data_IF_230643420288
#
_entry.id   IF_230643420288
#
_cell.length_a   1.000
_cell.length_b   1.000
_cell.length_c   1.000
_cell.angle_alpha   90.00
_cell.angle_beta   90.00
_cell.angle_gamma   90.00
#
_symmetry.space_group_name_H-M   'P 1'
#
loop_
_entity.id
_entity.type
_entity.pdbx_description
1 polymer ?
#
# COMPACT_ATOMS: atom_id res chain seq x y z
N UNK A 1 -9.60 13.39 9.15
CA UNK A 1 -8.66 13.14 10.28
C UNK A 1 -9.12 13.04 11.67
N UNK A 2 -9.70 12.11 12.63
CA UNK A 2 -10.00 12.49 14.14
C UNK A 2 -9.21 12.87 14.49
N UNK A 3 -9.31 13.99 15.47
CA UNK A 3 -8.24 14.57 16.46
C UNK A 3 -7.89 13.23 17.82
N UNK A 4 -6.30 12.87 17.54
CA UNK A 4 -5.67 12.03 18.01
C UNK A 4 -5.52 12.67 19.83
N UNK A 5 -6.01 13.53 20.00
CA UNK A 5 -7.20 13.44 21.37
C UNK A 5 -7.54 12.59 22.55
N UNK A 6 -8.49 12.57 21.17
CA UNK A 6 -9.40 11.42 22.40
C UNK A 6 -8.52 9.78 22.98
N UNK A 7 -7.77 9.78 21.75
CA UNK A 7 -6.64 8.50 22.45
C UNK A 7 -5.54 8.67 23.74
N UNK A 8 -5.46 10.03 24.00
CA UNK A 8 -4.19 10.34 24.82
C UNK A 8 -5.44 9.95 25.91
N UNK A 9 -6.60 10.15 26.31
CA UNK A 9 -7.46 10.22 27.18
C UNK A 9 -6.87 9.28 28.03
N UNK A 10 -7.19 7.86 27.85
CA UNK A 10 -7.15 6.65 28.96
C UNK A 10 -5.67 6.12 28.92
N UNK A 11 -4.81 6.80 28.03
CA UNK A 11 -3.14 5.77 28.07
C UNK A 11 -1.99 6.33 27.21
N UNK A 12 -0.87 6.94 29.14
CA UNK A 12 -0.24 7.91 28.31
C UNK A 12 0.39 7.46 27.12
N UNK A 13 0.75 8.02 26.04
CA UNK A 13 1.70 7.71 24.62
C UNK A 13 1.87 9.23 23.86
N UNK A 14 2.71 8.67 23.35
CA UNK A 14 3.19 9.87 22.17
C UNK A 14 2.74 9.42 20.94
N UNK A 15 1.60 10.14 20.13
CA UNK A 15 1.26 10.39 18.17
C UNK A 15 2.11 11.01 17.83
N UNK A 16 2.67 10.29 17.11
CA UNK A 16 3.57 11.01 15.62
C UNK A 16 3.08 10.63 14.37
N UNK A 17 2.15 11.58 13.62
CA UNK A 17 1.23 11.58 12.44
C UNK A 17 2.49 12.33 11.23
N UNK A 18 3.58 11.54 10.24
CA UNK A 18 4.09 12.30 9.63
C UNK A 18 2.94 12.80 8.52
N UNK A 19 3.18 13.47 7.52
CA UNK A 19 3.20 13.43 6.18
C UNK A 19 4.07 13.30 5.37
N UNK A 20 3.19 12.66 4.40
CA UNK A 20 4.58 12.04 3.45
C UNK A 20 3.45 12.28 1.82
N UNK A 21 4.65 12.38 0.77
CA UNK A 21 4.58 12.05 -0.75
C UNK A 21 3.66 11.24 -1.44
N UNK A 22 2.17 11.61 -1.27
CA UNK A 22 1.27 10.55 -1.92
C UNK A 22 1.21 10.38 -3.54
N UNK A 23 0.49 9.10 -4.24
CA UNK A 23 0.59 9.03 -5.54
C UNK A 23 1.74 9.33 -6.59
N UNK A 24 1.82 10.09 -7.57
CA UNK A 24 2.47 10.06 -8.53
C UNK A 24 3.80 10.89 -7.95
N UNK A 25 3.80 11.69 -6.92
CA UNK A 25 4.85 12.49 -5.89
C UNK A 25 5.59 11.78 -5.08
N UNK A 26 5.19 10.70 -4.98
CA UNK A 26 5.93 9.74 -4.15
C UNK A 26 6.55 7.93 -4.97
N UNK A 27 5.07 7.96 -5.65
CA UNK A 27 5.12 6.55 -5.92
C UNK A 27 5.50 6.36 -7.43
N UNK A 28 6.11 7.01 -8.14
CA UNK A 28 6.15 7.52 -9.79
C UNK A 28 7.65 6.33 -10.01
N UNK A 29 7.61 5.39 -11.07
CA UNK A 29 8.28 4.80 -11.65
C UNK A 29 8.55 4.34 -12.44
N UNK A 30 9.45 4.22 -12.95
CA UNK A 30 10.08 4.00 -14.56
C UNK A 30 11.80 3.59 -14.85
N UNK A 31 12.34 2.82 -15.22
CA UNK A 31 13.97 2.49 -15.92
C UNK A 31 14.68 4.00 -16.02
N UNK A 32 15.35 3.78 -14.87
CA UNK A 32 15.94 4.68 -14.88
C UNK A 32 16.06 6.00 -14.22
N UNK A 33 14.64 6.00 -13.41
CA UNK A 33 14.04 7.19 -12.18
C UNK A 33 14.95 6.63 -11.14
N UNK A 34 16.11 7.75 -10.46
CA UNK A 34 16.11 7.52 -9.02
C UNK A 34 15.39 8.04 -8.19
N UNK A 35 14.67 7.12 -7.55
CA UNK A 35 13.46 7.27 -6.56
C UNK A 35 14.00 8.09 -5.23
N UNK A 36 14.07 8.65 -4.49
CA UNK A 36 13.66 9.20 -3.23
C UNK A 36 13.16 9.41 -2.36
N UNK A 37 11.76 8.22 -2.03
CA UNK A 37 11.04 8.49 -1.73
C UNK A 37 11.08 7.47 -0.42
N UNK A 38 11.40 8.23 0.59
CA UNK A 38 11.68 7.32 1.81
C UNK A 38 10.77 8.23 3.25
N UNK A 39 10.02 9.40 2.61
CA UNK A 39 9.29 10.10 3.73
C UNK A 39 8.74 9.48 5.18
N UNK A 40 7.87 8.22 5.09
CA UNK A 40 7.69 7.68 6.25
C UNK A 40 8.89 6.79 6.97
N UNK A 41 9.90 6.48 6.29
CA UNK A 41 11.20 5.68 6.40
C UNK A 41 12.00 7.24 7.64
N UNK A 42 12.32 8.05 6.81
CA UNK A 42 12.99 9.53 7.59
C UNK A 42 11.85 9.49 8.70
N UNK A 43 10.41 9.83 8.58
CA UNK A 43 9.75 10.56 9.78
C UNK A 43 10.20 9.06 11.02
N UNK A 44 9.88 7.64 10.65
CA UNK A 44 10.20 7.12 11.55
C UNK A 44 11.84 7.36 12.23
N UNK A 45 12.71 7.14 11.45
CA UNK A 45 14.31 7.71 12.53
C UNK A 45 14.21 8.92 12.64
N UNK A 46 13.79 9.57 12.35
CA UNK A 46 13.17 11.25 12.85
C UNK A 46 12.76 10.71 14.50
N UNK A 47 11.49 9.78 14.30
CA UNK A 47 11.02 9.34 15.52
C UNK A 47 12.02 8.95 17.01
N UNK A 48 12.25 8.20 16.20
CA UNK A 48 13.34 7.40 17.20
C UNK A 48 14.77 7.95 17.76
N UNK A 49 15.03 9.12 16.96
CA UNK A 49 15.88 10.07 17.02
C UNK A 49 15.54 11.27 18.06
N UNK A 50 14.16 11.22 18.08
CA UNK A 50 13.80 12.92 18.79
C UNK A 50 12.51 12.79 19.40
N UNK A 51 12.42 11.58 19.73
CA UNK A 51 11.26 11.35 20.16
C UNK A 51 11.11 11.06 21.79
N UNK A 52 12.72 11.19 22.80
CA UNK A 52 12.90 11.85 24.05
C UNK A 52 12.91 12.70 23.92
N UNK A 53 13.00 13.71 23.66
CA UNK A 53 12.95 15.27 23.60
C UNK A 53 11.25 15.33 24.35
N UNK A 54 10.57 14.65 23.43
CA UNK A 54 8.67 14.95 24.24
C UNK A 54 8.59 13.71 25.06
N UNK A 55 9.16 13.35 25.89
CA UNK A 55 8.63 12.50 27.10
C UNK A 55 8.54 10.96 26.43
N UNK A 56 8.72 10.89 24.93
CA UNK A 56 8.26 9.22 24.45
C UNK A 56 10.01 8.33 24.98
N UNK A 57 9.29 7.11 24.52
CA UNK A 57 10.33 6.11 24.66
C UNK A 57 10.64 5.54 23.17
N UNK A 58 12.06 5.85 22.37
CA UNK A 58 12.15 5.30 21.41
C UNK A 58 12.62 3.84 20.74
N UNK A 59 13.14 2.85 21.95
CA UNK A 59 12.64 1.63 22.18
C UNK A 59 11.64 0.95 22.34
N UNK A 60 10.06 1.87 22.42
CA UNK A 60 9.05 0.88 21.94
C UNK A 60 8.00 1.66 21.10
N UNK A 61 8.44 1.50 20.03
CA UNK A 61 7.97 2.19 18.70
C UNK A 61 6.59 1.51 18.29
N UNK A 62 5.34 2.35 17.79
CA UNK A 62 4.67 1.50 17.51
C UNK A 62 3.89 1.93 16.41
N UNK A 63 3.91 1.10 15.25
CA UNK A 63 3.48 1.78 13.49
C UNK A 63 1.84 1.49 13.24
N UNK A 64 1.41 2.13 13.06
CA UNK A 64 0.12 1.24 12.23
C UNK A 64 -0.66 2.58 11.16
N UNK A 65 -1.59 1.99 10.66
CA UNK A 65 -2.42 3.02 9.82
C UNK A 65 -3.92 2.30 9.31
N UNK A 66 -4.67 3.25 8.45
CA UNK A 66 -5.58 2.76 8.21
C UNK A 66 -5.68 2.82 6.65
N UNK A 67 -6.21 1.32 5.84
CA UNK A 67 -6.04 1.62 4.13
C UNK A 67 -4.80 1.60 3.51
N UNK A 68 -4.56 2.51 3.14
CA UNK A 68 -2.82 2.83 2.40
C UNK A 68 -2.23 2.77 3.82
N UNK A 69 -2.47 3.59 5.11
CA UNK A 69 -1.30 3.20 6.07
C UNK A 69 -1.07 2.09 6.48
N UNK A 70 -2.05 1.55 6.37
CA UNK A 70 -1.42 0.02 6.69
C UNK A 70 -0.59 -0.84 5.79
N UNK A 71 -0.89 -0.73 4.71
CA UNK A 71 -0.32 -1.07 3.41
C UNK A 71 1.31 -0.91 3.89
N UNK A 72 1.27 0.33 4.17
CA UNK A 72 2.72 1.18 3.91
C UNK A 72 3.11 0.31 5.00
N UNK A 73 1.98 0.38 6.30
CA UNK A 73 2.95 -0.13 7.73
C UNK A 73 3.53 -1.39 7.57
N UNK A 74 3.12 -2.25 6.51
CA UNK A 74 3.44 -3.59 6.03
C UNK A 74 4.64 -3.32 5.54
N UNK A 75 5.34 -2.62 4.39
CA UNK A 75 6.38 -2.97 3.81
C UNK A 75 7.63 -1.96 4.58
N UNK A 76 7.19 -1.02 5.80
CA UNK A 76 8.08 -0.23 6.48
C UNK A 76 8.40 -1.55 7.66
N UNK A 77 7.87 -2.52 7.88
CA UNK A 77 8.02 -3.58 8.49
C UNK A 77 9.07 -4.78 7.91
N UNK A 78 8.75 -4.93 6.55
CA UNK A 78 8.86 -5.97 5.70
C UNK A 78 11.00 -5.55 5.91
N UNK A 79 11.15 -4.23 5.70
CA UNK A 79 11.91 -3.24 5.36
C UNK A 79 13.00 -3.37 6.65
N UNK A 80 12.30 -2.65 7.64
CA UNK A 80 12.79 -2.90 9.10
C UNK A 80 13.49 -4.17 9.58
N UNK A 81 12.51 -5.43 9.32
CA UNK A 81 13.12 -6.54 10.28
C UNK A 81 13.75 -7.42 9.45
N UNK A 82 14.87 -6.85 8.07
CA UNK A 82 15.76 -7.13 7.55
C UNK A 82 16.99 -6.40 7.67
N UNK A 83 17.36 -5.55 7.89
CA UNK A 83 18.13 -4.22 8.20
C UNK A 83 19.23 -5.41 8.66
N UNK A 84 20.43 -5.22 8.26
CA UNK A 84 21.50 -6.40 8.38
C UNK A 84 21.97 -6.13 10.25
N UNK A 85 21.81 -4.90 10.97
CA UNK A 85 22.14 -4.56 12.24
C UNK A 85 20.72 -4.27 12.99
N UNK A 86 20.66 -5.27 13.77
CA UNK A 86 19.42 -5.31 14.88
C UNK A 86 18.85 -3.98 15.18
N UNK A 87 20.26 -3.37 15.93
CA UNK A 87 20.18 -1.70 16.87
C UNK A 87 19.36 -0.74 15.73
N UNK A 88 19.38 -1.11 14.36
CA UNK A 88 18.79 -0.30 13.41
C UNK A 88 17.11 -0.61 12.97
N UNK A 89 16.72 -1.60 13.82
CA UNK A 89 15.32 -1.76 13.47
C UNK A 89 14.35 -1.11 14.72
N UNK A 90 13.69 -0.80 14.29
CA UNK A 90 12.70 0.47 15.29
C UNK A 90 11.66 -0.19 15.71
N UNK A 91 10.78 -1.18 14.62
CA UNK A 91 9.49 -1.17 14.88
C UNK A 91 9.12 -2.17 16.06
N UNK A 92 8.27 -2.59 16.67
CA UNK A 92 8.31 -3.83 17.78
C UNK A 92 6.55 -3.97 17.50
N UNK A 93 6.05 -2.79 17.58
CA UNK A 93 4.54 -3.45 17.20
C UNK A 93 3.75 -2.66 16.05
N UNK A 94 2.73 -3.52 15.18
CA UNK A 94 2.25 -3.27 13.81
C UNK A 94 0.71 -3.36 14.51
N UNK A 95 0.26 -2.21 13.66
CA UNK A 95 -1.42 -2.17 13.39
C UNK A 95 -2.02 -2.03 12.53
N UNK A 96 -2.61 -2.38 11.59
CA UNK A 96 -2.89 -2.88 10.42
C UNK A 96 -4.39 -2.64 10.31
N UNK A 97 -5.33 -1.68 10.01
CA UNK A 97 -6.86 -1.60 9.91
C UNK A 97 -7.07 -1.45 8.36
N UNK A 98 -8.09 -2.21 8.22
CA UNK A 98 -8.53 -2.45 6.96
C UNK A 98 -7.42 -2.85 5.86
N UNK A 99 -6.52 -3.37 5.67
CA UNK A 99 -5.46 -3.43 4.57
C UNK A 99 -4.55 -4.50 5.20
N UNK A 100 -4.27 -5.40 4.11
CA UNK A 100 -2.71 -6.23 4.36
C UNK A 100 -2.14 -6.02 3.09
N UNK A 101 -1.07 -7.11 2.26
CA UNK A 101 -0.68 -7.73 1.73
C UNK A 101 -0.90 -9.13 1.21
N UNK A 102 -1.56 -9.06 0.27
CA UNK A 102 -2.05 -10.82 -0.95
C UNK A 102 -1.39 -10.54 -2.29
N UNK A 103 -0.15 -9.16 -2.14
CA UNK A 103 -0.28 -9.36 -4.14
C UNK A 103 1.63 -8.35 -3.99
N UNK A 104 2.47 -9.66 -4.70
CA UNK A 104 3.55 -8.74 -4.68
C UNK A 104 3.11 -7.36 -5.69
N UNK A 105 3.82 -6.53 -5.56
CA UNK A 105 3.61 -4.90 -6.18
C UNK A 105 5.00 -5.18 -7.44
N UNK A 106 4.10 -4.50 -8.42
CA UNK A 106 5.14 -4.34 -9.71
C UNK A 106 6.64 -4.33 -9.76
N UNK A 107 6.98 -5.27 -10.44
CA UNK A 107 8.81 -4.75 -10.67
C UNK A 107 8.49 -2.95 -10.80
N UNK A 108 9.73 -2.43 -9.98
CA UNK A 108 10.15 -0.58 -10.55
C UNK A 108 10.21 -0.38 -11.81
N UNK A 109 11.11 -1.14 -12.70
CA UNK A 109 11.34 -1.26 -14.01
C UNK A 109 10.28 -2.22 -14.92
N UNK A 110 9.16 -2.68 -14.49
CA UNK A 110 8.07 -3.17 -15.27
C UNK A 110 7.79 -2.17 -16.61
N UNK A 111 7.57 -3.05 -17.45
CA UNK A 111 6.42 -2.06 -18.57
C UNK A 111 5.47 -1.55 -17.72
N UNK A 112 4.58 -2.24 -17.39
CA UNK A 112 3.05 -1.74 -16.83
C UNK A 112 3.31 -0.39 -16.17
N UNK A 113 4.45 0.29 -15.27
CA UNK A 113 4.62 1.01 -14.52
C UNK A 113 5.41 1.64 -15.74
N UNK A 114 6.31 1.73 -16.91
CA UNK A 114 6.90 2.90 -18.03
C UNK A 114 5.47 2.98 -18.63
N UNK A 115 4.20 2.21 -19.00
CA UNK A 115 3.01 2.68 -19.73
C UNK A 115 2.14 3.40 -19.09
N UNK A 116 2.32 3.72 -17.73
CA UNK A 116 1.80 4.73 -16.85
C UNK A 116 2.32 5.94 -16.98
N UNK A 117 3.78 5.84 -16.69
CA UNK A 117 4.30 7.01 -17.15
C UNK A 117 4.21 8.09 -18.42
N UNK A 118 3.90 6.81 -19.34
CA UNK A 118 4.01 7.07 -21.10
C UNK A 118 2.46 7.85 -20.98
N UNK A 119 1.59 7.46 -20.04
CA UNK A 119 0.31 7.75 -20.03
C UNK A 119 -0.06 9.02 -19.51
N UNK A 120 0.81 9.62 -18.29
CA UNK A 120 0.50 10.56 -17.90
C UNK A 120 1.42 11.62 -18.72
N UNK A 121 2.47 11.48 -19.47
CA UNK A 121 3.48 12.53 -19.90
C UNK A 121 2.48 12.56 -21.03
N UNK A 122 1.74 11.74 -21.92
CA UNK A 122 0.77 12.18 -22.88
C UNK A 122 -0.56 12.83 -22.35
N UNK A 123 -1.20 12.93 -20.95
CA UNK A 123 -1.86 13.55 -20.43
C UNK A 123 -1.23 14.86 -20.12
N UNK A 124 0.05 15.54 -20.14
CA UNK A 124 0.91 16.95 -19.66
C UNK A 124 1.32 17.38 -21.15
N UNK A 125 0.84 16.94 -22.38
CA UNK A 125 1.66 16.93 -23.67
C UNK A 125 3.10 17.28 -23.26
N UNK A 126 4.10 16.57 -23.14
CA UNK A 126 5.16 16.27 -22.81
C UNK A 126 5.84 14.45 -23.79
N UNK A 127 6.36 14.73 -24.72
CA UNK A 127 6.83 13.62 -25.46
C UNK A 127 7.63 12.06 -24.47
N UNK A 128 6.93 10.88 -24.87
CA UNK A 128 7.36 10.36 -24.26
C UNK A 128 8.74 9.59 -24.36
N UNK A 129 9.28 10.06 -25.43
CA UNK A 129 10.94 9.43 -25.97
C UNK A 129 11.85 10.19 -25.24
N UNK A 130 11.59 10.89 -23.90
CA UNK A 130 12.77 11.65 -23.84
C UNK A 130 13.74 11.04 -22.34
N UNK A 131 14.75 11.48 -22.52
CA UNK A 131 15.42 10.18 -21.67
C UNK A 131 14.96 10.45 -20.12
N UNK A 132 15.67 9.30 -19.09
CA UNK A 132 15.04 9.74 -17.74
C UNK A 132 15.10 10.66 -17.22
N UNK A 133 16.42 11.36 -17.22
CA UNK A 133 16.25 12.91 -16.37
C UNK A 133 15.37 13.49 -16.92
N UNK A 134 15.13 13.81 -18.66
CA UNK A 134 14.49 14.81 -19.33
C UNK A 134 12.90 14.54 -19.00
N UNK A 135 12.14 13.31 -18.73
CA UNK A 135 11.40 12.95 -18.36
C UNK A 135 11.02 13.65 -17.11
N UNK A 136 11.72 13.35 -15.93
CA UNK A 136 11.72 14.40 -14.56
C UNK A 136 11.59 15.72 -14.49
N UNK A 137 12.84 16.12 -15.20
CA UNK A 137 12.99 17.78 -15.43
C UNK A 137 11.85 18.18 -16.05
N UNK A 138 10.83 17.40 -16.96
CA UNK A 138 10.20 18.13 -17.43
C UNK A 138 8.70 18.02 -16.80
N UNK A 139 8.81 17.25 -16.16
CA UNK A 139 7.23 16.53 -15.22
C UNK A 139 7.46 17.44 -14.15
N UNK A 140 8.88 18.05 -13.27
CA UNK A 140 8.94 19.62 -12.45
C UNK A 140 8.37 20.55 -12.89
N UNK A 141 8.40 20.86 -14.24
CA UNK A 141 8.38 22.52 -14.89
C UNK A 141 6.60 22.56 -14.90
N UNK A 142 5.90 21.69 -14.06
CA UNK A 142 4.17 21.60 -14.01
C UNK A 142 3.91 22.02 -12.98
N UNK A 143 3.13 23.18 -12.64
CA UNK A 143 2.48 23.46 -11.54
C UNK A 143 1.53 21.71 -10.92
N UNK A 144 1.84 21.42 -9.65
CA UNK A 144 1.46 20.33 -9.01
C UNK A 144 -0.32 20.29 -9.14
N UNK A 145 -1.31 21.28 -9.23
CA UNK A 145 -2.09 21.10 -9.11
C UNK A 145 -2.71 20.81 -10.90
N UNK A 146 -2.17 21.30 -11.45
CA UNK A 146 -2.27 20.66 -13.60
C UNK A 146 -1.66 18.91 -13.60
N UNK A 147 -0.59 18.79 -12.77
CA UNK A 147 -0.07 17.29 -12.84
C UNK A 147 -1.47 16.50 -11.96
N UNK A 148 -2.01 17.00 -10.56
CA UNK A 148 -3.23 15.80 -10.37
C UNK A 148 -4.05 16.43 -11.30
N UNK A 149 -4.71 17.08 -11.68
CA UNK A 149 -5.71 17.20 -12.94
C UNK A 149 -5.60 16.27 -13.78
N UNK A 150 -4.23 16.01 -14.93
CA UNK A 150 -3.73 15.11 -15.34
C UNK A 150 -3.56 13.41 -15.37
N UNK A 151 -3.56 13.33 -13.38
CA UNK A 151 -3.93 12.03 -13.04
C UNK A 151 -5.62 11.50 -13.15
N UNK A 152 -6.23 12.85 -12.93
CA UNK A 152 -7.77 12.36 -12.93
C UNK A 152 -8.05 12.24 -14.48
N UNK A 153 -7.50 12.63 -15.04
CA UNK A 153 -7.69 12.07 -16.43
C UNK A 153 -7.05 10.74 -17.10
N UNK A 154 -6.16 10.30 -16.20
CA UNK A 154 -5.81 8.80 -16.75
C UNK A 154 -6.51 7.93 -16.07
N UNK A 155 -6.69 6.49 -16.68
CA UNK A 155 -7.06 5.37 -16.87
C UNK A 155 -6.35 5.05 -15.60
N UNK A 156 -4.57 4.69 -15.73
CA UNK A 156 -3.92 4.26 -14.82
C UNK A 156 -3.33 5.66 -13.40
N UNK A 157 -4.65 5.79 -12.86
CA UNK A 157 -4.25 7.25 -12.11
C UNK A 157 -3.86 6.62 -10.85
N UNK A 158 -3.28 5.52 -10.44
CA UNK A 158 -3.25 4.77 -9.26
C UNK A 158 -1.76 4.54 -9.09
N UNK A 159 -0.68 5.51 -8.29
CA UNK A 159 0.75 5.39 -8.24
C UNK A 159 0.69 4.37 -7.01
N UNK A 160 1.52 3.62 -6.92
CA UNK A 160 1.59 2.34 -5.66
C UNK A 160 2.91 2.11 -5.46
N UNK A 161 3.50 1.82 -4.65
CA UNK A 161 4.55 0.93 -3.90
C UNK A 161 5.03 0.09 -5.02
N UNK A 162 6.26 -0.10 -5.25
CA UNK A 162 6.90 -1.01 -6.17
C UNK A 162 8.15 -2.45 -5.73
N UNK A 163 8.25 -2.93 -6.29
CA UNK A 163 9.17 -3.72 -6.23
C UNK A 163 10.55 -3.46 -6.24
N UNK A 164 11.79 -2.73 -5.69
CA UNK A 164 12.82 -1.78 -5.75
C UNK A 164 13.77 -2.80 -5.66
N UNK A 165 14.10 -3.84 -4.55
CA UNK A 165 14.84 -4.82 -4.45
C UNK A 165 15.93 -4.09 -3.27
N UNK A 166 15.33 -3.05 -3.08
CA UNK A 166 15.84 -2.49 -1.45
C UNK A 166 14.98 -2.33 -0.27
N UNK A 167 13.74 -1.34 -0.35
CA UNK A 167 12.80 -1.45 0.35
C UNK A 167 11.73 -2.85 0.14
N UNK A 168 11.16 -2.93 -0.86
CA UNK A 168 10.12 -3.90 -1.15
C UNK A 168 11.55 -5.38 -2.24
N UNK A 169 11.67 -6.24 -1.21
CA UNK A 169 12.83 -7.03 -1.90
C UNK A 169 11.60 -8.26 -2.79
N UNK A 170 12.01 -8.90 -3.96
CA UNK A 170 10.91 -9.54 -4.55
C UNK A 170 10.96 -10.98 -4.31
N UNK A 171 11.17 -11.64 -2.63
CA UNK A 171 10.50 -12.61 -2.64
C UNK A 171 9.42 -12.42 -1.64
N UNK A 172 8.91 -10.91 -1.77
CA UNK A 172 8.29 -10.82 -0.02
C UNK A 172 7.15 -11.04 0.13
N UNK A 173 6.36 -11.64 -1.09
CA UNK A 173 5.37 -12.25 -1.44
C UNK A 173 5.16 -13.38 -0.93
N UNK A 174 6.52 -14.37 -1.23
CA UNK A 174 6.82 -15.58 -1.48
C UNK A 174 7.07 -15.64 0.43
N UNK A 175 7.99 -15.22 0.74
CA UNK A 175 8.36 -14.80 2.06
C UNK A 175 6.70 -14.89 3.35
N UNK A 176 6.09 -14.25 2.83
CA UNK A 176 4.72 -14.25 3.66
C UNK A 176 4.08 -14.98 3.39
N UNK A 177 4.11 -16.32 1.94
CA UNK A 177 3.12 -17.15 1.81
C UNK A 177 3.76 -18.59 2.47
N UNK A 178 5.45 -19.01 2.25
CA UNK A 178 5.91 -19.53 3.28
C UNK A 178 5.93 -19.28 4.46
N UNK A 179 5.33 -18.40 5.25
CA UNK A 179 5.65 -17.89 6.46
C UNK A 179 7.50 -17.70 6.83
N UNK A 180 8.18 -18.26 6.15
CA UNK A 180 9.34 -17.17 6.66
C UNK A 180 9.66 -15.55 6.66
N UNK A 181 8.34 -14.61 6.08
CA UNK A 181 8.37 -13.40 6.74
C UNK A 181 7.71 -13.33 8.59
N UNK A 182 7.08 -14.79 8.83
CA UNK A 182 6.17 -14.48 10.11
C UNK A 182 7.63 -14.95 11.20
N UNK A 183 8.50 -15.59 10.59
CA UNK A 183 9.66 -16.32 11.34
C UNK A 183 10.38 -15.04 11.95
N UNK A 184 10.69 -14.12 10.82
CA UNK A 184 11.39 -13.05 10.56
C UNK A 184 10.78 -12.08 12.29
N UNK A 185 9.55 -11.87 12.18
CA UNK A 185 8.76 -11.31 12.84
C UNK A 185 8.80 -11.90 13.93
N UNK A 186 8.83 -12.96 14.56
CA UNK A 186 9.12 -13.64 15.62
C UNK A 186 10.13 -14.00 16.42
N UNK A 187 11.15 -14.03 15.22
CA UNK A 187 12.52 -13.32 15.98
C UNK A 187 12.87 -12.25 15.74
N UNK A 188 12.14 -11.10 15.64
CA UNK A 188 12.12 -9.86 15.97
C UNK A 188 11.53 -9.41 17.50
N UNK A 189 10.73 -10.35 18.23
CA UNK A 189 9.51 -9.70 18.98
C UNK A 189 8.87 -8.93 18.59
N UNK A 190 8.21 -8.92 17.39
CA UNK A 190 7.84 -8.05 16.67
C UNK A 190 6.00 -8.46 17.22
N UNK A 191 4.85 -7.90 17.94
CA UNK A 191 3.49 -8.27 17.60
C UNK A 191 2.66 -7.73 16.75
N UNK A 192 1.56 -8.11 16.60
CA UNK A 192 1.03 -7.35 15.07
C UNK A 192 -0.79 -7.62 15.74
N UNK A 193 -0.94 -6.48 15.31
CA UNK A 193 -2.67 -6.48 15.73
C UNK A 193 -3.25 -6.04 14.06
N UNK A 194 -4.18 -6.71 13.60
CA UNK A 194 -5.04 -6.69 12.31
C UNK A 194 -6.01 -7.04 12.14
N UNK A 195 -7.54 -5.69 11.49
CA UNK A 195 -8.54 -6.11 11.07
C UNK A 195 -9.21 -5.70 10.40
N UNK A 196 -11.21 -5.88 9.72
CA UNK A 196 -11.33 -5.00 8.98
C UNK A 196 -13.16 -4.64 9.82
N UNK A 197 -13.47 -3.98 9.09
CA UNK A 197 -15.21 -3.74 8.73
C UNK A 197 -15.59 -4.10 8.34
N UNK A 198 -16.92 -4.84 8.37
CA UNK A 198 -17.85 -5.70 7.67
C UNK A 198 -18.08 -4.79 6.12
N UNK A 199 -18.27 -3.89 6.02
CA UNK A 199 -18.78 -3.43 4.94
C UNK A 199 -17.31 -2.55 4.00
N UNK A 200 -16.57 -3.00 4.15
CA UNK A 200 -15.39 -2.92 3.23
C UNK A 200 -15.31 -2.37 1.80
N UNK A 201 -16.67 -3.30 1.01
CA UNK A 201 -16.70 -2.76 -0.48
C UNK A 201 -17.98 -1.23 -0.78
N UNK A 202 -18.43 -1.06 0.60
CA UNK A 202 -19.08 0.34 0.10
C UNK A 202 -18.73 1.50 -0.59
N UNK A 203 -17.02 0.91 0.51
CA UNK A 203 -15.79 2.60 -0.25
C UNK A 203 -15.79 2.26 -1.28
N UNK A 204 -15.83 1.39 -1.94
CA UNK A 204 -15.12 1.16 -3.22
C UNK A 204 -16.51 0.87 -4.18
N UNK A 205 -17.29 0.84 -3.84
CA UNK A 205 -18.27 1.44 -4.74
C UNK A 205 -18.63 2.81 -5.32
N UNK A 206 -18.60 3.66 -4.42
CA UNK A 206 -18.08 5.03 -4.04
C UNK A 206 -17.09 5.60 -4.66
N UNK A 207 -15.74 4.73 -4.83
CA UNK A 207 -14.80 5.15 -5.61
C UNK A 207 -14.47 4.61 -6.57
N UNK A 208 -14.47 5.47 -7.85
CA UNK A 208 -14.18 5.36 -8.94
C UNK A 208 -15.25 3.57 -9.82
N UNK A 209 -16.35 3.26 -9.59
CA UNK A 209 -16.86 2.26 -9.76
C UNK A 209 -16.93 2.07 -11.46
N UNK A 210 -16.41 0.79 -11.38
CA UNK A 210 -16.68 -0.42 -13.09
C UNK A 210 -18.22 0.15 -13.48
N UNK A 211 -18.09 0.65 -14.87
CA UNK A 211 -19.43 -0.11 -15.69
C UNK A 211 -19.54 -0.47 -16.53
N UNK A 212 -18.50 -1.42 -16.60
CA UNK A 212 -18.51 -2.51 -17.89
C UNK A 212 -17.18 -3.29 -17.30
N UNK A 213 -17.10 -4.48 -18.23
CA UNK A 213 -15.62 -5.62 -17.95
C UNK A 213 -14.60 -4.83 -18.33
N UNK A 214 -14.50 -3.57 -19.27
CA UNK A 214 -12.98 -3.00 -19.66
C UNK A 214 -12.99 -2.71 -17.93
N UNK A 215 -13.39 -1.55 -18.23
CA UNK A 215 -13.58 -0.44 -16.65
C UNK A 215 -13.19 -1.48 -15.29
N UNK A 216 -13.68 -2.57 -15.48
CA UNK A 216 -13.56 -3.12 -14.05
C UNK A 216 -11.74 -3.59 -14.25
N UNK A 217 -11.47 -4.54 -15.40
CA UNK A 217 -10.46 -4.64 -15.73
C UNK A 217 -9.63 -3.10 -15.47
N UNK A 218 -9.48 -1.98 -16.00
CA UNK A 218 -8.98 -0.98 -15.39
C UNK A 218 -8.81 -0.87 -14.11
N UNK A 219 -10.17 -0.68 -13.25
CA UNK A 219 -9.80 -0.64 -12.11
C UNK A 219 -9.38 -1.32 -10.63
N UNK A 220 -9.66 -2.42 -11.19
CA UNK A 220 -8.45 -3.46 -10.44
C UNK A 220 -7.15 -3.48 -11.32
N UNK A 221 -6.38 -3.12 -12.30
CA UNK A 221 -5.41 -2.89 -12.50
C UNK A 221 -4.94 -1.98 -11.81
N UNK A 222 -5.51 -0.62 -11.41
CA UNK A 222 -5.14 0.58 -10.28
C UNK A 222 -4.60 -0.29 -9.41
N UNK A 223 -4.65 -1.71 -9.07
CA UNK A 223 -4.27 -2.19 -7.53
C UNK A 223 -3.71 -3.19 -7.86
N UNK A 224 -3.43 -3.88 -9.08
CA UNK A 224 -3.34 -5.06 -9.24
C UNK A 224 -2.29 -5.50 -10.14
N UNK A 225 -1.47 -6.41 -10.93
CA UNK A 225 -0.82 -6.20 -12.45
C UNK A 225 -1.60 -6.98 -12.89
N UNK A 226 -1.34 -6.87 -13.99
CA UNK A 226 -2.93 -7.34 -15.05
C UNK A 226 -2.74 -8.84 -14.89
N UNK A 227 -1.61 -9.76 -14.72
CA UNK A 227 -1.72 -11.09 -14.63
C UNK A 227 -2.91 -11.44 -13.57
N UNK A 228 -3.11 -11.07 -12.63
CA UNK A 228 -3.24 -11.41 -11.32
C UNK A 228 -4.75 -10.63 -11.43
N UNK A 229 -5.19 -9.34 -11.79
CA UNK A 229 -6.69 -9.13 -12.09
C UNK A 229 -7.12 -10.50 -13.19
N UNK A 230 -6.26 -10.58 -13.81
CA UNK A 230 -6.92 -11.68 -14.99
C UNK A 230 -7.41 -12.86 -14.32
N UNK A 231 -6.68 -13.41 -13.29
CA UNK A 231 -6.85 -14.36 -12.73
C UNK A 231 -7.81 -14.43 -11.21
N UNK A 232 -7.95 -12.90 -10.83
CA UNK A 232 -9.03 -12.81 -10.12
C UNK A 232 -10.45 -13.05 -10.74
N UNK A 233 -10.45 -12.21 -11.63
CA UNK A 233 -11.94 -12.44 -12.52
C UNK A 233 -12.33 -14.06 -12.58
N UNK A 234 -11.15 -14.71 -12.53
CA UNK A 234 -12.05 -16.50 -12.79
C UNK A 234 -13.05 -16.93 -11.41
N UNK A 235 -12.81 -15.97 -10.06
CA UNK A 235 -13.39 -16.51 -9.02
C UNK A 235 -14.72 -16.02 -8.85
N UNK A 236 -14.93 -15.10 -9.72
CA UNK A 236 -16.07 -14.07 -9.65
C UNK A 236 -17.46 -14.84 -10.75
N UNK A 237 -18.72 -14.39 -10.58
CA UNK A 237 -19.56 -14.48 -11.31
C UNK A 237 -19.66 -13.16 -11.68
N UNK A 238 -19.35 -12.87 -13.35
CA UNK A 238 -19.36 -11.55 -13.80
C UNK A 238 -20.63 -11.00 -14.15
N UNK A 239 -20.89 -9.81 -14.45
CA UNK A 239 -22.50 -9.75 -14.82
C UNK A 239 -22.49 -9.92 -16.80
N UNK A 240 -23.45 -10.24 -17.39
CA UNK A 240 -23.52 -10.34 -18.41
C UNK A 240 -23.50 -9.18 -19.44
N UNK A 241 -23.35 -9.12 -20.59
CA UNK A 241 -22.75 -7.51 -21.25
C UNK A 241 -24.30 -6.93 -21.28
N UNK A 242 -25.46 -7.69 -21.10
CA UNK A 242 -26.81 -6.60 -20.76
C UNK A 242 -26.88 -5.64 -20.16
N UNK A 243 -26.14 -6.41 -18.86
CA UNK A 243 -26.17 -6.06 -17.28
C UNK A 243 -26.11 -4.39 -17.33
N UNK A 244 -26.79 -3.97 -16.13
CA UNK A 244 -26.73 -2.15 -15.79
C UNK A 244 -25.15 -2.15 -15.40
N UNK A 245 -24.91 -0.73 -15.28
CA UNK A 245 -23.77 -0.52 -14.73
C UNK A 245 -23.80 -0.37 -13.34
N UNK A 246 -25.11 -0.47 -12.26
CA UNK A 246 -24.67 -0.73 -10.81
C UNK A 246 -24.49 -2.20 -10.45
N UNK A 247 -25.28 -3.09 -11.45
CA UNK A 247 -24.25 -4.11 -11.39
C UNK A 247 -22.73 -4.72 -11.49
N UNK A 248 -22.59 -3.52 -12.06
CA UNK A 248 -20.56 -3.16 -12.60
C UNK A 248 -20.21 -3.16 -11.32
N UNK A 249 -20.64 -1.78 -10.94
CA UNK A 249 -19.93 -1.23 -9.58
C UNK A 249 -20.09 -2.43 -8.39
N UNK A 250 -21.05 -2.72 -8.06
CA UNK A 250 -21.49 -3.96 -7.05
C UNK A 250 -20.34 -5.12 -7.18
N UNK A 251 -20.52 -5.52 -8.19
CA UNK A 251 -19.15 -6.66 -8.77
C UNK A 251 -18.00 -6.09 -8.48
N UNK A 252 -17.34 -4.90 -8.97
CA UNK A 252 -16.13 -4.70 -8.78
C UNK A 252 -15.87 -3.89 -6.88
N UNK A 253 -16.68 -3.44 -6.47
CA UNK A 253 -16.87 -3.02 -5.32
C UNK A 253 -16.69 -3.98 -4.40
N UNK A 254 -17.00 -5.29 -4.41
CA UNK A 254 -17.08 -6.87 -3.93
C UNK A 254 -15.34 -6.93 -4.20
N UNK A 255 -15.10 -7.39 -5.37
CA UNK A 255 -13.45 -7.84 -5.89
C UNK A 255 -13.10 -6.83 -4.89
N UNK A 256 -12.73 -5.79 -5.40
CA UNK A 256 -11.70 -5.18 -4.70
C UNK A 256 -12.22 -4.84 -3.12
N UNK A 257 -12.54 -4.99 -2.38
CA UNK A 257 -13.21 -5.19 -0.74
C UNK A 257 -12.48 -6.62 -0.42
N UNK A 258 -12.96 -7.23 -1.05
CA UNK A 258 -12.09 -8.90 -0.75
C UNK A 258 -10.93 -8.44 -1.26
N UNK A 259 -10.18 -8.50 -1.79
CA UNK A 259 -8.94 -8.27 -2.63
C UNK A 259 -7.93 -7.48 -1.89
N UNK A 260 -8.48 -5.96 -1.23
CA UNK A 260 -7.67 -5.36 -0.54
C UNK A 260 -7.90 -5.43 0.68
N UNK A 261 -8.78 -6.23 1.50
CA UNK A 261 -9.20 -6.19 2.79
C UNK A 261 -9.12 -7.71 3.12
N UNK A 262 -10.71 -7.98 2.85
CA UNK A 262 -10.78 -9.29 3.71
C UNK A 262 -10.58 -10.57 3.21
N UNK A 263 -9.98 -10.74 1.84
CA UNK A 263 -9.18 -11.83 1.66
C UNK A 263 -7.92 -11.86 1.43
N UNK A 264 -7.30 -10.62 1.78
CA UNK A 264 -6.07 -10.27 2.09
C UNK A 264 -5.71 -10.22 3.64
N UNK A 265 -6.47 -9.86 4.64
CA UNK A 265 -6.22 -10.08 5.83
C UNK A 265 -6.25 -11.19 6.66
N UNK A 266 -7.17 -12.02 6.13
CA UNK A 266 -7.46 -13.78 6.43
C UNK A 266 -6.25 -14.58 5.72
N UNK A 267 -5.97 -14.29 4.48
CA UNK A 267 -4.52 -14.58 3.99
C UNK A 267 -3.52 -14.33 4.39
N UNK A 268 -3.24 -13.44 5.16
CA UNK A 268 -1.76 -12.97 5.96
C UNK A 268 -1.81 -12.76 7.36
N UNK A 269 -3.03 -13.52 8.21
CA UNK A 269 -2.94 -14.07 9.59
C UNK A 269 -2.52 -14.89 9.03
N UNK A 270 -3.53 -16.21 8.35
CA UNK A 270 -3.46 -17.39 8.42
C UNK A 270 -1.60 -17.91 7.38
N UNK A 271 -0.57 -17.05 7.22
CA UNK A 271 0.76 -17.16 6.65
C UNK A 271 1.35 -16.86 8.00
N UNK A 272 0.94 -15.72 8.35
CA UNK A 272 1.99 -15.12 9.81
C UNK A 272 1.63 -16.44 11.09
N UNK A 273 0.61 -17.20 11.29
CA UNK A 273 0.47 -18.08 12.37
C UNK A 273 0.85 -19.17 12.10
N UNK A 274 1.46 -19.54 10.37
CA UNK A 274 1.99 -20.98 10.10
C UNK A 274 3.84 -20.43 11.18
N UNK A 275 4.26 -20.06 11.45
CA UNK A 275 5.35 -19.59 12.29
C UNK A 275 5.51 -18.55 13.41
N UNK A 276 4.29 -17.39 13.26
CA UNK A 276 4.48 -16.64 14.31
C UNK A 276 3.79 -17.31 15.88
N UNK A 277 3.98 -17.38 16.94
CA UNK A 277 3.50 -17.33 18.18
C UNK A 277 1.69 -16.72 18.18
N UNK A 278 0.61 -17.76 18.27
CA UNK A 278 -0.65 -17.14 18.20
C UNK A 278 -0.95 -15.94 19.52
N UNK A 279 -0.58 -15.45 20.52
CA UNK A 279 -0.74 -14.51 21.52
C UNK A 279 0.24 -13.30 20.99
N UNK A 280 0.65 -13.22 19.50
CA UNK A 280 1.88 -12.22 19.31
C UNK A 280 0.41 -11.53 18.28
N UNK A 281 -0.26 -12.41 17.59
CA UNK A 281 -1.08 -12.10 16.43
C UNK A 281 -2.31 -12.19 16.01
N UNK A 282 -3.20 -10.71 16.93
CA UNK A 282 -4.24 -10.14 17.13
C UNK A 282 -5.16 -9.78 16.27
N UNK A 283 -6.78 -10.36 15.60
CA UNK A 283 -7.36 -10.28 14.91
C UNK A 283 -8.58 -9.97 15.34
N UNK A 284 -9.47 -9.02 14.30
CA UNK A 284 -10.39 -8.16 14.50
C UNK A 284 -11.08 -8.27 13.67
N UNK A 285 -12.82 -7.85 13.46
CA UNK A 285 -13.80 -7.61 13.06
C UNK A 285 -14.30 -6.72 13.53
N UNK A 286 -14.91 -5.61 12.72
CA UNK A 286 -15.96 -4.61 13.58
C UNK A 286 -17.09 -4.86 12.74
N UNK A 287 -18.50 -5.27 13.37
CA UNK A 287 -19.51 -5.26 12.35
C UNK A 287 -20.64 -4.05 12.72
#
# INVERSE_FOLDING_TARGET
MHDPIFLMQEFPRIIVVPAYRLNLFGFMYFSGLQQDSADQRAALEWTYANITEFGGNPENISLGGLSTGAYSSIFQLNYDVRLPNKADRLIKRVYLHSNAVGVQPNDVSSPALEAQVDELLTECGIPTGLSPQGKVDALRQIPSETLIQAVHRMKRHTFRAGTDGDFVNASFLADINSGEFGKLLANQGVDIMLGEVADEATLYRMVNPASDYDSLVVQLSNYYPEKVTKALLQYYTLPTTVADKDEWADIGSIIIGDCQVHATIRGFTASLLKTMPEERVLRYRIS
#
